data_IF_725575559193
#
_entry.id   IF_725575559193
#
_cell.length_a   1.000
_cell.length_b   1.000
_cell.length_c   1.000
_cell.angle_alpha   90.00
_cell.angle_beta   90.00
_cell.angle_gamma   90.00
#
_symmetry.space_group_name_H-M   'P 1'
#
loop_
_entity.id
_entity.type
_entity.pdbx_description
1 polymer ?
#
# COMPACT_ATOMS: atom_id res chain seq x y z
N UNK A 1 -34.21 26.16 3.22
CA UNK A 1 -32.73 25.73 3.94
C UNK A 1 -32.66 24.35 4.80
N UNK A 2 -32.73 23.05 3.96
CA UNK A 2 -31.72 22.33 4.34
C UNK A 2 -30.61 21.31 3.28
N UNK A 3 -29.70 21.84 3.17
CA UNK A 3 -28.66 20.79 2.51
C UNK A 3 -28.38 19.96 3.40
N UNK A 4 -28.37 18.47 2.75
CA UNK A 4 -27.97 17.56 3.40
C UNK A 4 -27.43 16.93 1.99
N UNK A 5 -25.66 17.40 1.93
CA UNK A 5 -25.02 17.23 0.88
C UNK A 5 -24.56 15.68 0.39
N UNK A 6 -25.17 14.81 -0.40
CA UNK A 6 -24.26 13.78 -0.70
C UNK A 6 -22.91 13.91 -1.03
N UNK A 7 -22.40 13.10 -0.46
CA UNK A 7 -20.82 12.93 -0.60
C UNK A 7 -20.45 11.13 -0.75
N UNK A 8 -20.86 10.11 -1.80
CA UNK A 8 -20.48 10.05 -2.98
C UNK A 8 -19.19 9.17 -2.32
N UNK A 9 -19.44 8.19 -3.20
CA UNK A 9 -17.70 6.82 -2.67
C UNK A 9 -16.83 7.49 -4.02
N UNK A 10 -15.90 7.81 -3.50
CA UNK A 10 -14.44 7.98 -4.30
C UNK A 10 -14.25 6.79 -4.46
N UNK A 11 -14.57 5.54 -5.91
CA UNK A 11 -14.18 4.68 -6.02
C UNK A 11 -12.88 5.18 -6.54
N UNK A 12 -11.78 4.55 -7.00
CA UNK A 12 -10.53 4.14 -7.07
C UNK A 12 -11.08 4.25 -8.85
N UNK A 13 -10.79 5.34 -9.49
CA UNK A 13 -10.41 5.60 -11.16
C UNK A 13 -9.45 5.05 -11.20
N UNK A 14 -9.70 3.76 -12.12
CA UNK A 14 -8.36 3.55 -12.88
C UNK A 14 -7.31 4.89 -13.61
N UNK A 15 -6.34 4.23 -13.35
CA UNK A 15 -5.55 5.88 -13.66
C UNK A 15 -5.38 5.50 -15.28
N UNK A 16 -5.52 7.02 -16.24
CA UNK A 16 -5.57 6.15 -17.49
C UNK A 16 -4.47 6.84 -18.04
N UNK A 17 -4.04 5.90 -19.56
CA UNK A 17 -2.57 6.25 -20.13
C UNK A 17 -2.28 7.26 -20.22
N UNK A 18 -3.04 8.41 -20.68
CA UNK A 18 -2.69 9.91 -20.33
C UNK A 18 -1.92 10.61 -19.51
N UNK A 19 -2.69 9.98 -18.36
CA UNK A 19 -1.74 10.26 -16.46
C UNK A 19 -0.66 9.64 -16.35
N UNK A 20 0.06 7.93 -17.14
CA UNK A 20 0.63 7.93 -16.91
C UNK A 20 1.73 8.15 -17.57
N UNK A 21 1.41 9.02 -19.02
CA UNK A 21 2.73 9.47 -19.75
C UNK A 21 3.18 10.83 -19.25
N UNK A 22 2.25 11.44 -18.83
CA UNK A 22 2.13 12.73 -17.80
C UNK A 22 3.20 13.01 -16.97
N UNK A 23 2.90 11.79 -16.12
CA UNK A 23 3.63 11.57 -15.03
C UNK A 23 4.95 10.85 -15.53
N UNK A 24 5.49 10.13 -16.07
CA UNK A 24 6.64 9.28 -16.70
C UNK A 24 7.09 10.53 -17.42
N UNK A 25 7.02 11.79 -18.31
CA UNK A 25 7.07 13.00 -18.59
C UNK A 25 7.67 13.92 -17.34
N UNK A 26 7.37 14.03 -16.83
CA UNK A 26 7.15 14.31 -15.10
C UNK A 26 8.61 13.96 -14.45
N UNK A 27 8.45 12.95 -14.13
CA UNK A 27 9.80 12.49 -13.60
C UNK A 27 10.73 12.04 -14.31
N UNK A 28 10.89 11.69 -15.39
CA UNK A 28 12.41 11.81 -16.04
C UNK A 28 12.80 13.31 -16.59
N UNK A 29 12.20 14.00 -16.60
CA UNK A 29 12.74 15.55 -15.91
C UNK A 29 12.91 16.02 -14.83
N UNK A 30 12.69 15.33 -13.39
CA UNK A 30 12.80 15.94 -12.23
C UNK A 30 13.41 15.02 -11.22
N UNK A 31 14.63 15.74 -10.95
CA UNK A 31 15.29 14.92 -9.85
C UNK A 31 14.41 15.03 -8.38
N UNK A 32 13.93 13.85 -7.99
CA UNK A 32 12.94 13.49 -6.65
C UNK A 32 13.71 14.09 -5.26
N UNK A 33 14.74 14.49 -5.82
CA UNK A 33 15.98 15.07 -4.47
C UNK A 33 15.83 16.52 -4.46
N UNK A 34 15.37 17.26 -5.18
CA UNK A 34 14.64 18.78 -5.15
C UNK A 34 13.22 18.74 -5.02
N UNK A 35 12.58 17.76 -4.54
CA UNK A 35 11.43 18.07 -4.51
C UNK A 35 10.93 18.16 -3.22
N UNK A 36 10.54 19.81 -2.41
CA UNK A 36 9.45 19.92 -1.65
C UNK A 36 8.97 18.80 -1.33
N UNK A 37 8.88 18.25 -0.14
CA UNK A 37 7.68 17.27 -0.22
C UNK A 37 6.33 17.66 0.16
N UNK A 38 5.41 17.82 -0.32
CA UNK A 38 4.19 18.29 0.47
C UNK A 38 4.16 17.43 1.52
N UNK A 39 3.07 18.55 2.71
CA UNK A 39 2.84 17.87 3.84
C UNK A 39 1.30 17.26 3.23
N UNK A 40 1.83 15.92 3.47
CA UNK A 40 0.28 15.15 2.98
C UNK A 40 -0.53 15.29 4.15
N UNK A 41 -1.35 15.58 3.96
CA UNK A 41 -2.99 15.44 5.03
C UNK A 41 -2.77 14.22 5.85
N UNK A 42 -2.47 14.16 6.60
CA UNK A 42 -2.48 12.48 7.04
C UNK A 42 -3.94 12.05 7.55
N UNK A 43 -4.81 12.64 7.05
CA UNK A 43 -6.20 12.43 6.97
C UNK A 43 -6.33 11.07 5.16
N UNK A 44 -5.57 11.59 4.51
CA UNK A 44 -5.34 11.06 2.94
C UNK A 44 -4.86 9.84 2.75
N UNK A 45 -3.59 9.44 3.66
CA UNK A 45 -2.27 8.32 3.91
C UNK A 45 -2.72 8.22 5.28
N UNK A 46 -3.13 7.00 5.04
CA UNK A 46 -3.19 5.61 6.09
C UNK A 46 -1.84 5.93 6.24
N UNK A 47 -0.96 6.67 7.34
CA UNK A 47 0.45 6.47 8.22
C UNK A 47 0.34 5.85 8.98
N UNK A 48 0.62 4.31 8.78
CA UNK A 48 0.32 3.10 9.61
C UNK A 48 0.77 3.78 10.97
N UNK A 49 -0.19 3.49 11.94
CA UNK A 49 -0.22 3.52 13.59
C UNK A 49 1.17 3.03 14.06
N UNK A 50 1.88 3.21 14.81
CA UNK A 50 2.80 2.52 16.11
C UNK A 50 2.78 1.41 15.40
N UNK A 51 3.70 0.85 15.13
CA UNK A 51 4.28 -0.52 14.77
C UNK A 51 4.82 -1.49 16.36
N UNK A 52 4.16 -2.45 16.74
CA UNK A 52 4.99 -3.14 17.43
C UNK A 52 5.70 -4.26 16.74
N UNK A 53 6.92 -4.52 16.98
CA UNK A 53 7.60 -5.91 17.02
C UNK A 53 7.30 -7.01 17.29
N UNK A 54 6.94 -8.33 16.39
CA UNK A 54 6.90 -9.30 17.47
C UNK A 54 7.94 -10.10 16.23
N UNK A 55 8.74 -11.52 17.21
CA UNK A 55 9.17 -12.38 16.43
C UNK A 55 8.87 -13.43 16.39
N UNK A 56 8.39 -14.67 15.21
CA UNK A 56 7.96 -15.50 14.80
C UNK A 56 9.35 -16.49 14.30
N UNK A 57 9.18 -17.94 14.86
CA UNK A 57 10.39 -18.56 14.00
C UNK A 57 9.17 -19.57 12.88
N UNK A 58 9.16 -19.70 12.37
CA UNK A 58 9.29 -20.59 10.83
C UNK A 58 9.96 -21.19 10.11
N UNK A 59 9.42 -22.60 9.93
CA UNK A 59 10.65 -23.20 8.67
C UNK A 59 10.98 -23.06 7.82
N UNK A 60 12.13 -23.20 7.79
CA UNK A 60 12.99 -22.77 6.76
C UNK A 60 12.46 -22.32 5.43
N UNK A 61 11.84 -23.54 4.66
CA UNK A 61 11.14 -24.03 3.66
C UNK A 61 9.82 -22.74 3.61
N UNK A 62 8.86 -22.79 4.65
CA UNK A 62 7.93 -22.12 4.19
C UNK A 62 8.12 -20.73 3.86
N UNK A 63 9.71 -19.92 4.68
CA UNK A 63 9.98 -18.62 4.45
C UNK A 63 10.72 -18.35 2.89
N UNK A 64 11.38 -19.63 2.26
CA UNK A 64 11.93 -19.39 0.97
C UNK A 64 10.66 -19.85 0.17
N UNK A 65 9.51 -20.67 0.16
CA UNK A 65 8.03 -20.02 -0.38
C UNK A 65 7.96 -18.58 -0.10
N UNK A 66 7.41 -17.68 0.91
CA UNK A 66 7.13 -16.73 1.27
C UNK A 66 7.93 -15.27 0.22
N UNK A 67 9.26 -15.73 0.22
CA UNK A 67 10.06 -15.23 -0.03
C UNK A 67 10.26 -15.25 -1.58
N UNK A 68 9.97 -16.28 -2.35
CA UNK A 68 9.18 -16.41 -3.97
C UNK A 68 8.11 -16.15 -4.08
N UNK A 69 7.14 -15.87 -3.39
CA UNK A 69 6.10 -15.51 -3.41
C UNK A 69 6.06 -14.13 -3.54
N UNK A 70 6.50 -13.22 -2.46
CA UNK A 70 7.20 -12.18 -2.58
C UNK A 70 7.79 -11.98 -3.94
N UNK A 71 8.71 -12.11 -4.12
CA UNK A 71 9.31 -11.11 -5.53
C UNK A 71 8.37 -11.52 -6.72
N UNK A 72 7.59 -12.73 -6.69
CA UNK A 72 6.40 -12.56 -8.16
C UNK A 72 5.25 -11.65 -7.95
N UNK A 73 4.87 -11.05 -6.62
CA UNK A 73 3.89 -10.12 -6.24
C UNK A 73 4.68 -8.48 -6.29
N UNK A 74 5.98 -8.48 -6.36
CA UNK A 74 7.22 -7.21 -6.53
C UNK A 74 6.78 -7.12 -5.30
N UNK A 75 6.91 -7.42 -3.83
CA UNK A 75 7.02 -6.54 -2.49
C UNK A 75 8.05 -7.52 -1.82
N UNK A 76 8.48 -6.41 -0.74
CA UNK A 76 9.60 -7.65 -0.08
C UNK A 76 8.63 -8.73 0.69
N UNK A 77 9.47 -9.71 1.30
CA UNK A 77 8.69 -11.07 2.19
C UNK A 77 8.47 -10.38 3.28
N UNK A 78 8.58 -9.89 3.76
CA UNK A 78 8.13 -8.75 5.50
C UNK A 78 6.81 -8.57 5.07
N UNK A 79 6.43 -7.46 4.04
CA UNK A 79 5.45 -7.03 3.54
C UNK A 79 4.40 -7.97 3.12
N UNK A 80 5.22 -9.01 2.63
CA UNK A 80 4.13 -10.10 1.97
C UNK A 80 3.59 -10.75 3.80
N UNK A 81 4.51 -10.89 4.49
CA UNK A 81 3.84 -11.40 5.64
C UNK A 81 2.93 -10.79 6.54
N UNK A 82 2.91 -9.16 6.29
CA UNK A 82 2.07 -8.08 7.25
C UNK A 82 0.83 -8.42 6.55
N UNK A 83 0.46 -8.67 5.07
CA UNK A 83 -0.46 -8.87 3.91
C UNK A 83 -1.44 -9.83 4.66
N UNK A 84 -0.47 -10.67 4.54
CA UNK A 84 -0.80 -12.29 4.97
C UNK A 84 -2.07 -11.93 5.84
N UNK A 85 -1.10 -11.41 7.50
CA UNK A 85 -1.47 -11.77 8.89
C UNK A 85 -3.17 -10.36 8.64
N UNK A 86 -2.74 -9.22 8.20
CA UNK A 86 -3.87 -8.20 7.95
C UNK A 86 -5.05 -8.93 7.09
N UNK A 87 -4.73 -9.77 5.78
CA UNK A 87 -5.99 -10.37 5.55
C UNK A 87 -6.55 -11.80 6.21
N UNK A 88 -6.00 -11.97 7.17
CA UNK A 88 -6.10 -13.20 8.54
C UNK A 88 -7.52 -12.34 9.68
N UNK A 89 -6.64 -11.20 9.65
CA UNK A 89 -7.61 -10.64 10.91
C UNK A 89 -8.51 -9.95 10.31
N UNK A 90 -9.23 -9.32 8.85
CA UNK A 90 -9.59 -9.19 8.41
C UNK A 90 -11.06 -10.13 8.10
N UNK A 91 -10.56 -11.42 7.55
CA UNK A 91 -11.03 -12.54 7.43
C UNK A 91 -10.55 -13.91 8.20
N UNK A 92 -10.92 -13.75 9.38
CA UNK A 92 -10.94 -14.94 10.38
C UNK A 92 -11.42 -16.28 9.59
N UNK A 93 -9.85 -16.85 9.92
CA UNK A 93 -10.07 -18.82 9.07
C UNK A 93 -11.23 -19.01 10.14
N UNK A 94 -12.37 -19.26 9.83
CA UNK A 94 -13.68 -19.91 10.38
C UNK A 94 -13.29 -21.52 10.26
N UNK A 95 -12.82 -21.56 12.13
CA UNK A 95 -12.36 -23.09 12.73
C UNK A 95 -13.62 -23.73 12.94
#
# INVERSE_FOLDING_TARGET
>A
MSETRKQEATGWRGVTQERIEELAAYYDQTDTVDLEGEEVDPGVVDIPTEMEQVSIRLPREDLDLLKRRAERAGVGYTTMIRMIVRAHLDNPLTY
#
